data_IF_939588259747
#
_entry.id   IF_939588259747
#
_cell.length_a   1.000
_cell.length_b   1.000
_cell.length_c   1.000
_cell.angle_alpha   90.00
_cell.angle_beta   90.00
_cell.angle_gamma   90.00
#
_symmetry.space_group_name_H-M   'P 1'
#
loop_
_entity.id
_entity.type
_entity.pdbx_description
1 polymer ?
#
# COMPACT_ATOMS: atom_id res chain seq x y z
N UNK A 1 -8.83 -6.90 -11.94
CA UNK A 1 -8.47 -5.63 -11.67
C UNK A 1 -7.48 -5.32 -12.21
N UNK A 2 -6.64 -3.71 -12.34
CA UNK A 2 -5.21 -3.69 -12.74
C UNK A 2 -4.56 -3.02 -11.84
N UNK A 3 -3.63 -2.89 -11.32
CA UNK A 3 -2.71 -2.18 -10.31
C UNK A 3 -1.78 -1.70 -11.27
N UNK A 4 -1.66 0.01 -11.35
CA UNK A 4 -0.77 0.51 -12.13
C UNK A 4 0.39 0.65 -11.70
N UNK A 5 0.76 0.58 -10.24
CA UNK A 5 1.51 0.92 -9.01
C UNK A 5 2.62 -0.62 -8.75
N UNK A 6 3.73 -0.65 -8.93
CA UNK A 6 4.35 -1.57 -8.21
C UNK A 6 4.81 -1.45 -7.31
N UNK A 7 4.78 -1.40 -6.23
CA UNK A 7 5.45 -0.97 -4.53
C UNK A 7 6.02 -2.21 -4.39
N UNK A 8 7.97 -2.24 -3.74
CA UNK A 8 8.81 -2.89 -3.44
C UNK A 8 8.70 -2.77 -1.98
N UNK A 9 8.20 -3.32 -0.64
CA UNK A 9 8.57 -3.54 0.76
C UNK A 9 7.00 -3.39 1.59
N UNK A 10 6.79 -3.83 2.63
CA UNK A 10 5.51 -3.63 3.31
C UNK A 10 5.83 -2.56 4.60
N UNK A 11 6.58 -1.87 4.11
CA UNK A 11 6.95 -0.76 5.58
C UNK A 11 5.31 -0.15 5.94
N UNK A 12 5.52 0.38 7.22
CA UNK A 12 4.46 1.45 7.89
C UNK A 12 4.77 2.62 7.07
N UNK A 13 5.85 2.97 6.69
CA UNK A 13 6.93 4.20 5.88
C UNK A 13 5.73 4.40 4.87
N UNK A 14 5.98 3.13 3.80
CA UNK A 14 5.24 3.53 2.67
C UNK A 14 3.58 3.74 2.84
N UNK A 15 3.23 2.91 3.75
CA UNK A 15 1.84 2.98 3.78
C UNK A 15 1.55 4.34 4.49
N UNK A 16 1.98 5.28 5.18
CA UNK A 16 2.03 6.46 5.66
C UNK A 16 2.27 7.45 4.76
N UNK A 17 2.92 7.56 3.77
CA UNK A 17 3.63 8.21 2.40
C UNK A 17 2.61 7.77 1.01
N UNK A 18 3.47 6.97 0.67
CA UNK A 18 3.54 6.86 -0.74
C UNK A 18 1.66 6.27 -0.83
N UNK A 19 1.22 5.18 -0.49
CA UNK A 19 0.22 4.89 -0.52
C UNK A 19 -1.41 5.57 0.36
N UNK A 20 -0.84 6.98 0.76
CA UNK A 20 -1.86 8.02 1.58
C UNK A 20 -1.89 9.04 0.41
N UNK A 21 -0.61 9.56 -0.11
CA UNK A 21 -0.86 10.17 -1.18
C UNK A 21 -1.56 9.83 -2.34
N UNK A 22 -1.19 8.16 -3.04
CA UNK A 22 -2.59 7.77 -3.75
C UNK A 22 -3.49 7.60 -3.72
N UNK A 23 -4.27 7.25 -2.28
CA UNK A 23 -5.43 7.38 -1.66
C UNK A 23 -6.14 8.58 -1.60
N UNK A 24 -5.47 10.11 -1.39
CA UNK A 24 -5.73 11.38 -1.48
C UNK A 24 -5.91 11.61 -3.29
N UNK A 25 -4.73 11.62 -3.60
CA UNK A 25 -5.39 11.88 -5.40
C UNK A 25 -6.20 11.11 -6.20
N UNK A 26 -6.80 9.76 -5.78
CA UNK A 26 -7.66 9.41 -6.41
C UNK A 26 -8.96 9.61 -5.99
N UNK A 27 -9.19 10.12 -4.35
CA UNK A 27 -10.22 10.54 -4.09
C UNK A 27 -10.54 12.35 -4.44
N UNK A 28 -9.93 12.35 -4.52
CA UNK A 28 -9.75 14.39 -5.69
C UNK A 28 -10.33 13.72 -7.09
N UNK A 29 -10.06 12.57 -7.56
CA UNK A 29 -10.72 12.64 -9.21
C UNK A 29 -9.80 12.31 -10.09
N UNK A 30 -8.28 11.94 -9.27
CA UNK A 30 -7.11 11.43 -10.48
C UNK A 30 -7.07 10.14 -11.12
N UNK A 31 -7.06 9.72 -11.95
CA UNK A 31 -6.91 8.63 -12.73
C UNK A 31 -5.37 7.93 -12.19
N UNK A 32 -5.07 7.63 -10.56
CA UNK A 32 -4.24 6.78 -10.25
C UNK A 32 -4.92 5.12 -10.21
N UNK A 33 -4.74 4.13 -9.75
CA UNK A 33 -4.82 2.89 -9.51
C UNK A 33 -4.57 2.27 -8.30
N UNK A 34 -5.00 1.49 -7.92
CA UNK A 34 -4.66 0.41 -6.79
C UNK A 34 -3.19 0.00 -6.91
N UNK A 35 -2.59 0.04 -5.82
CA UNK A 35 -1.14 -0.37 -5.68
C UNK A 35 -0.84 -2.20 -5.39
N UNK A 36 -0.02 -2.99 -6.22
CA UNK A 36 0.69 -4.05 -5.69
C UNK A 36 1.77 -3.74 -4.65
N UNK A 37 1.45 -4.93 -3.72
CA UNK A 37 2.32 -4.39 -2.98
C UNK A 37 3.31 -6.14 -3.37
N UNK A 38 4.84 -5.69 -3.20
CA UNK A 38 5.74 -7.40 -3.16
C UNK A 38 6.56 -6.98 -1.84
N UNK A 39 6.66 -8.13 -1.51
CA UNK A 39 7.75 -8.59 -0.30
C UNK A 39 8.62 -8.91 -1.04
N UNK A 40 9.63 -8.86 -0.87
CA UNK A 40 11.40 -9.53 -2.21
C UNK A 40 11.70 -10.13 -1.05
N UNK A 41 11.66 -10.39 0.26
CA UNK A 41 12.50 -10.96 1.17
C UNK A 41 11.90 -11.94 2.07
N UNK A 42 12.12 -13.59 1.61
CA UNK A 42 11.67 -14.63 2.39
C UNK A 42 10.99 -14.90 4.05
N UNK A 43 12.04 -13.09 4.30
CA UNK A 43 11.58 -13.08 6.19
C UNK A 43 9.97 -13.57 6.57
N UNK A 44 9.94 -14.67 7.50
CA UNK A 44 8.67 -14.97 8.24
C UNK A 44 8.05 -14.33 9.26
N UNK A 45 8.87 -13.49 9.99
CA UNK A 45 8.30 -12.41 10.37
C UNK A 45 7.54 -11.24 9.84
N UNK A 46 8.33 -11.35 8.76
CA UNK A 46 7.12 -10.09 7.41
C UNK A 46 5.74 -10.57 7.01
N UNK A 47 5.89 -11.81 6.75
CA UNK A 47 4.79 -12.59 6.11
C UNK A 47 3.48 -12.32 6.71
N UNK A 48 3.53 -12.09 7.73
CA UNK A 48 1.78 -12.06 8.48
C UNK A 48 1.59 -10.48 7.64
N UNK A 49 2.42 -9.46 7.86
CA UNK A 49 2.13 -8.43 7.24
C UNK A 49 2.03 -8.16 5.59
N UNK A 50 2.20 -9.11 4.81
CA UNK A 50 1.92 -9.37 3.30
C UNK A 50 0.72 -9.58 3.49
N UNK A 51 0.69 -10.14 4.18
CA UNK A 51 -1.03 -11.39 4.73
C UNK A 51 -2.04 -10.21 4.67
N UNK A 52 -1.93 -9.30 5.90
CA UNK A 52 -3.00 -8.11 6.11
C UNK A 52 -3.05 -7.14 5.23
N UNK A 53 -2.37 -6.89 3.48
CA UNK A 53 -2.88 -6.28 2.63
C UNK A 53 -3.76 -7.28 1.73
N UNK A 54 -5.46 -7.28 2.32
CA UNK A 54 -6.45 -7.84 1.83
C UNK A 54 -7.14 -6.47 0.64
N UNK A 55 -6.71 -5.61 0.39
CA UNK A 55 -7.33 -4.82 -0.67
C UNK A 55 -8.03 -3.72 0.06
N UNK A 56 -8.37 -3.92 1.26
CA UNK A 56 -9.15 -2.65 2.34
C UNK A 56 -8.55 -1.66 2.33
N UNK A 57 -9.03 -0.32 2.64
CA UNK A 57 -8.30 0.93 3.50
C UNK A 57 -7.66 0.46 4.61
N UNK A 58 -6.61 0.63 5.08
CA UNK A 58 -5.94 1.10 5.80
C UNK A 58 -5.86 2.43 7.04
N UNK A 59 -6.40 2.39 8.17
CA UNK A 59 -6.26 3.74 8.88
C UNK A 59 -5.06 4.50 8.88
N UNK A 60 -5.01 5.76 8.46
CA UNK A 60 -3.49 6.31 8.42
C UNK A 60 -3.78 7.35 9.39
N UNK A 61 -3.06 7.82 10.39
CA UNK A 61 -3.50 8.44 11.68
C UNK A 61 -1.98 9.59 11.52
N UNK A 62 -2.56 10.87 11.44
CA UNK A 62 -1.83 12.13 11.54
C UNK A 62 -1.82 12.74 12.29
N UNK A 63 -0.85 12.96 13.59
CA UNK A 63 -0.72 13.67 14.62
C UNK A 63 0.30 14.94 14.53
#
# INVERSE_FOLDING_TARGET
>A
MKTPILQFGTSRFLQAHADLFISDAMREGQDLGPVTVVQTTGSADRAGRLAAFDGRPLPIIVR
#
